data_IF_383060805664
#
_entry.id   IF_383060805664
#
_cell.length_a   1.000
_cell.length_b   1.000
_cell.length_c   1.000
_cell.angle_alpha   90.00
_cell.angle_beta   90.00
_cell.angle_gamma   90.00
#
_symmetry.space_group_name_H-M   'P 1'
#
loop_
_entity.id
_entity.type
_entity.pdbx_description
1 polymer ?
#
# COMPACT_ATOMS: atom_id res chain seq x y z
N UNK A 1 -10.19 19.25 40.96
CA UNK A 1 -10.13 17.96 41.04
C UNK A 1 -9.50 18.04 39.72
N UNK A 2 -8.82 18.13 38.85
CA UNK A 2 -8.31 17.47 37.45
C UNK A 2 -8.54 15.78 37.52
N UNK A 3 -9.14 15.37 37.07
CA UNK A 3 -8.67 14.33 36.50
C UNK A 3 -8.22 13.66 35.75
N UNK A 4 -6.73 13.75 35.71
CA UNK A 4 -6.22 12.84 34.57
C UNK A 4 -5.94 11.86 34.18
N UNK A 5 -6.66 11.80 32.74
CA UNK A 5 -7.08 10.43 31.65
C UNK A 5 -5.81 10.21 31.32
N UNK A 6 -4.78 9.20 32.16
CA UNK A 6 -3.74 8.66 31.51
C UNK A 6 -4.15 8.05 29.97
N UNK A 7 -3.43 7.63 29.04
CA UNK A 7 -3.69 6.75 27.89
C UNK A 7 -2.33 6.15 28.08
N UNK A 8 -2.58 4.51 27.91
CA UNK A 8 -1.44 3.85 27.57
C UNK A 8 -1.64 2.66 26.74
N UNK A 9 -0.91 3.20 25.20
CA UNK A 9 -0.99 2.56 24.14
C UNK A 9 -0.15 1.50 24.15
N UNK A 10 -0.46 0.20 24.36
CA UNK A 10 0.35 -0.92 24.07
C UNK A 10 0.24 -1.24 22.50
N UNK A 11 1.30 -1.02 21.94
CA UNK A 11 1.21 -1.61 20.73
C UNK A 11 1.24 -3.00 20.30
N UNK A 12 0.52 -3.85 20.36
CA UNK A 12 0.65 -5.28 19.36
C UNK A 12 0.76 -5.37 17.76
N UNK A 13 1.41 -5.47 17.04
CA UNK A 13 1.61 -5.73 15.82
C UNK A 13 0.21 -6.10 14.81
N UNK A 14 0.69 -6.05 13.67
CA UNK A 14 -0.39 -5.21 12.75
C UNK A 14 -1.27 -6.99 11.81
N UNK A 15 -2.09 -7.80 12.27
CA UNK A 15 -2.80 -8.54 11.45
C UNK A 15 -4.03 -9.11 12.01
N UNK A 16 -4.84 -8.18 12.96
CA UNK A 16 -5.40 -8.08 12.98
C UNK A 16 -6.82 -6.99 13.49
N UNK A 17 -7.80 -6.51 13.26
CA UNK A 17 -8.78 -5.78 13.50
C UNK A 17 -8.29 -5.42 15.06
N UNK A 18 -7.81 -4.21 14.86
CA UNK A 18 -7.53 -3.05 16.18
C UNK A 18 -8.70 -3.13 17.25
N UNK A 19 -9.25 -4.25 18.26
CA UNK A 19 -10.19 -4.05 18.92
C UNK A 19 -10.01 -3.15 20.31
N UNK A 20 -10.04 -2.23 20.65
CA UNK A 20 -9.80 -1.05 21.17
C UNK A 20 -10.99 -1.50 22.25
N UNK A 21 -10.73 -2.32 23.07
CA UNK A 21 -11.33 -2.98 24.18
C UNK A 21 -11.38 -2.00 25.56
N UNK A 22 -12.31 -1.16 25.40
CA UNK A 22 -12.96 0.02 26.41
C UNK A 22 -13.14 -1.12 27.51
N UNK A 23 -12.56 -1.52 28.26
CA UNK A 23 -13.12 -2.09 29.93
C UNK A 23 -14.51 -2.29 30.50
N UNK A 24 -14.93 -1.06 30.08
CA UNK A 24 -16.09 -0.33 30.35
C UNK A 24 -17.26 -0.24 29.56
N UNK A 25 -17.25 -0.40 28.45
CA UNK A 25 -18.28 -0.58 27.44
C UNK A 25 -19.11 -2.17 27.40
N UNK A 26 -20.19 -2.37 27.94
CA UNK A 26 -20.98 -3.20 27.96
C UNK A 26 -22.11 -2.85 26.75
N UNK A 27 -21.62 -2.44 25.78
CA UNK A 27 -22.35 -2.13 24.58
C UNK A 27 -21.54 -2.41 22.90
N UNK A 28 -22.37 -3.17 22.17
CA UNK A 28 -21.57 -3.05 21.12
C UNK A 28 -22.15 -2.08 19.99
N UNK A 29 -21.25 -1.21 20.14
CA UNK A 29 -21.83 0.57 19.19
C UNK A 29 -21.17 0.27 18.18
N UNK A 30 -22.01 -0.29 16.86
CA UNK A 30 -22.13 0.31 15.36
C UNK A 30 -22.21 1.62 15.07
N UNK A 31 -21.04 2.16 14.65
CA UNK A 31 -21.17 3.59 14.18
C UNK A 31 -21.36 3.29 12.79
N UNK A 32 -22.77 4.77 12.64
CA UNK A 32 -22.76 4.15 11.22
C UNK A 32 -22.49 5.70 10.53
N UNK A 33 -21.84 5.60 9.58
CA UNK A 33 -20.97 6.91 8.48
C UNK A 33 -22.73 7.47 7.88
N UNK A 34 -23.45 8.19 7.86
CA UNK A 34 -24.28 8.98 6.55
C UNK A 34 -23.75 10.05 5.71
N UNK A 35 -22.94 10.10 4.75
CA UNK A 35 -22.18 10.66 4.08
C UNK A 35 -22.43 10.78 2.40
N UNK A 36 -22.73 11.94 1.65
CA UNK A 36 -22.43 11.48 0.15
C UNK A 36 -21.33 10.90 -0.45
N UNK A 37 -20.82 9.54 -1.10
CA UNK A 37 -20.32 8.71 -1.58
C UNK A 37 -19.67 9.78 -2.92
N UNK A 38 -18.81 11.24 -2.46
CA UNK A 38 -18.88 11.81 -2.73
C UNK A 38 -16.96 12.17 -2.77
N UNK A 39 -16.35 11.89 -3.33
CA UNK A 39 -14.89 12.26 -2.86
C UNK A 39 -13.88 13.10 -4.20
N UNK A 40 -12.86 13.85 -3.69
CA UNK A 40 -12.50 14.89 -4.76
C UNK A 40 -11.00 13.72 -5.20
N UNK A 41 -11.17 13.99 -6.96
CA UNK A 41 -10.17 12.94 -7.29
C UNK A 41 -9.00 13.66 -7.97
N UNK A 42 -9.04 14.82 -8.25
CA UNK A 42 -7.58 15.40 -8.82
C UNK A 42 -6.37 15.25 -7.89
N UNK A 43 -6.21 14.55 -6.83
CA UNK A 43 -5.31 14.33 -5.75
C UNK A 43 -5.56 13.13 -5.32
N UNK A 44 -4.81 12.16 -5.00
CA UNK A 44 -4.76 10.80 -4.63
C UNK A 44 -3.70 10.17 -3.79
N UNK A 45 -3.60 10.09 -2.73
CA UNK A 45 -2.60 9.07 -2.18
C UNK A 45 -2.37 7.82 -3.04
N UNK A 46 -1.50 7.27 -2.83
CA UNK A 46 -0.51 6.14 -3.75
C UNK A 46 -1.04 5.24 -3.41
N UNK A 47 -1.82 4.90 -1.94
CA UNK A 47 -1.89 3.65 -1.89
C UNK A 47 -3.70 3.66 -2.37
N UNK A 48 -4.50 4.78 -2.57
CA UNK A 48 -5.67 4.85 -2.72
C UNK A 48 -5.73 4.54 -4.93
N UNK A 49 -4.32 4.82 -5.50
CA UNK A 49 -4.78 4.58 -6.38
C UNK A 49 -4.19 3.40 -6.68
N UNK A 50 -3.97 2.19 -6.00
CA UNK A 50 -3.67 1.08 -6.22
C UNK A 50 -4.61 0.27 -6.84
N UNK A 51 -4.10 -0.53 -8.50
CA UNK A 51 -5.14 -0.92 -9.06
C UNK A 51 -5.58 -0.39 -10.37
N UNK A 52 -5.37 0.69 -9.98
CA UNK A 52 -6.26 1.61 -11.34
C UNK A 52 -5.27 2.51 -12.29
N UNK A 53 -5.21 2.24 -13.47
CA UNK A 53 -4.47 2.93 -14.99
C UNK A 53 -4.78 4.40 -14.70
N UNK A 54 -3.87 5.01 -14.78
CA UNK A 54 -3.64 6.78 -14.76
C UNK A 54 -3.29 6.95 -15.97
N UNK A 55 -3.78 7.84 -17.11
CA UNK A 55 -3.58 7.94 -17.99
C UNK A 55 -2.26 9.56 -18.41
N UNK A 56 -2.78 10.37 -17.43
CA UNK A 56 -1.73 11.30 -16.80
C UNK A 56 -1.29 11.77 -15.37
N UNK A 57 -0.38 11.71 -15.22
CA UNK A 57 -0.14 11.73 -13.14
C UNK A 57 1.15 12.76 -13.25
N UNK A 58 0.88 13.74 -12.53
CA UNK A 58 1.99 14.38 -11.84
C UNK A 58 2.45 13.94 -10.50
N UNK A 59 3.70 12.94 -9.99
CA UNK A 59 3.84 12.41 -8.74
C UNK A 59 5.01 13.17 -8.17
N UNK A 60 4.85 12.91 -7.07
CA UNK A 60 5.57 13.60 -5.52
C UNK A 60 6.20 12.48 -5.18
N UNK A 61 7.84 12.61 -5.52
CA UNK A 61 8.54 11.30 -4.76
C UNK A 61 9.20 11.55 -3.48
N UNK A 62 9.34 13.11 -2.97
CA UNK A 62 9.56 13.45 -1.94
C UNK A 62 9.12 12.62 -0.93
N UNK A 63 9.41 11.90 0.01
CA UNK A 63 8.72 11.40 1.01
C UNK A 63 9.45 12.08 2.72
N UNK A 64 8.36 12.65 3.84
CA UNK A 64 8.70 13.03 5.02
C UNK A 64 9.76 12.43 5.72
N UNK A 65 9.82 11.08 5.74
CA UNK A 65 10.09 10.14 6.74
C UNK A 65 11.33 9.07 5.92
N UNK A 66 11.98 8.74 6.50
CA UNK A 66 13.14 7.71 6.18
C UNK A 66 12.74 6.30 6.07
N UNK A 67 11.86 6.21 5.93
CA UNK A 67 11.13 4.75 6.11
C UNK A 67 10.54 4.64 4.41
N UNK A 68 12.06 4.29 3.82
CA UNK A 68 12.05 3.64 2.18
C UNK A 68 11.23 2.70 2.06
N UNK A 69 9.85 2.84 1.92
CA UNK A 69 9.08 1.82 1.37
C UNK A 69 9.25 1.74 0.04
N UNK A 70 10.01 0.89 -1.22
CA UNK A 70 9.88 0.61 -1.81
C UNK A 70 8.42 0.45 -2.83
N UNK A 71 7.87 0.54 -2.58
CA UNK A 71 6.29 0.12 -2.97
C UNK A 71 6.11 1.75 -2.78
N UNK A 72 6.50 2.41 -2.39
CA UNK A 72 5.49 3.82 -2.44
C UNK A 72 6.17 4.81 -3.88
N UNK A 73 7.42 4.43 -4.24
CA UNK A 73 7.87 4.90 -5.50
C UNK A 73 7.14 4.26 -6.81
N UNK A 74 6.93 2.24 -6.54
CA UNK A 74 7.29 1.75 -7.61
C UNK A 74 5.60 1.74 -7.82
N UNK A 75 5.00 2.01 -6.92
CA UNK A 75 2.95 1.83 -7.05
C UNK A 75 2.99 2.92 -7.74
N UNK A 76 3.07 4.16 -8.04
CA UNK A 76 2.82 5.16 -8.70
C UNK A 76 3.45 5.39 -10.28
N UNK A 77 4.66 5.22 -9.99
CA UNK A 77 5.44 4.45 -11.15
C UNK A 77 4.42 3.54 -12.30
N UNK A 78 4.26 2.78 -11.68
CA UNK A 78 3.46 1.23 -12.34
C UNK A 78 2.38 2.17 -13.03
N UNK A 79 1.32 3.16 -12.17
CA UNK A 79 0.02 3.67 -13.17
C UNK A 79 -0.12 4.14 -14.25
N UNK A 80 1.31 4.93 -14.70
CA UNK A 80 1.25 5.13 -16.04
C UNK A 80 1.81 3.86 -17.10
N UNK A 81 1.17 4.36 -18.24
CA UNK A 81 1.37 3.15 -19.49
C UNK A 81 2.81 4.01 -20.22
N UNK A 82 3.29 5.47 -20.04
CA UNK A 82 4.51 5.48 -21.01
C UNK A 82 4.98 6.71 -20.32
N UNK A 83 6.28 7.04 -20.77
CA UNK A 83 6.93 7.94 -20.05
C UNK A 83 6.25 9.62 -20.24
N UNK A 84 6.03 9.85 -21.29
CA UNK A 84 5.44 11.00 -22.01
C UNK A 84 4.36 11.82 -20.98
N UNK A 85 3.68 10.68 -20.36
CA UNK A 85 2.17 11.16 -19.54
C UNK A 85 2.59 10.55 -17.91
N UNK A 86 3.80 10.89 -17.77
CA UNK A 86 4.27 11.01 -16.07
C UNK A 86 5.21 12.47 -16.38
N UNK A 87 4.81 13.20 -15.10
CA UNK A 87 5.69 14.55 -14.64
C UNK A 87 6.31 14.06 -13.18
N UNK A 88 7.33 14.25 -13.05
CA UNK A 88 7.57 14.15 -11.15
C UNK A 88 8.00 15.68 -11.08
N UNK A 89 7.34 15.93 -9.69
CA UNK A 89 7.06 17.59 -9.29
C UNK A 89 8.42 17.79 -9.03
N UNK A 90 8.94 16.82 -8.05
CA UNK A 90 11.00 17.54 -7.04
C UNK A 90 11.51 16.26 -7.90
N UNK A 91 12.99 16.82 -7.49
CA UNK A 91 14.48 15.86 -8.08
C UNK A 91 14.44 15.22 -6.82
N UNK A 92 14.46 13.87 -6.98
CA UNK A 92 14.89 12.61 -6.33
C UNK A 92 16.16 11.97 -6.41
N UNK A 93 16.41 11.22 -5.36
CA UNK A 93 18.28 10.84 -5.31
C UNK A 93 17.48 9.44 -6.24
N UNK A 94 18.40 8.79 -6.92
CA UNK A 94 18.20 7.37 -7.74
C UNK A 94 18.66 6.94 -6.87
N UNK A 95 19.20 6.48 -6.00
CA UNK A 95 19.52 5.43 -4.94
C UNK A 95 18.10 5.02 -4.28
N UNK A 96 17.02 5.62 -4.59
CA UNK A 96 15.59 5.35 -4.19
C UNK A 96 14.96 4.59 -5.23
N UNK A 97 15.41 4.67 -6.74
CA UNK A 97 15.10 3.46 -7.44
C UNK A 97 15.77 1.95 -7.76
N UNK A 98 16.89 2.18 -6.55
CA UNK A 98 18.05 0.95 -6.83
C UNK A 98 18.03 0.16 -5.60
N UNK A 99 16.58 0.55 -5.02
CA UNK A 99 16.62 -0.24 -3.41
C UNK A 99 16.01 -1.84 -3.56
N UNK A 100 16.74 -2.35 -3.18
CA UNK A 100 16.62 -4.18 -3.11
C UNK A 100 15.57 -4.38 -2.56
N UNK A 101 14.43 -5.29 -2.75
CA UNK A 101 13.77 -6.19 -2.48
C UNK A 101 13.27 -6.45 -1.24
N UNK A 102 12.82 -6.90 0.05
CA UNK A 102 13.31 -7.64 1.03
C UNK A 102 13.30 -8.93 0.70
N UNK A 103 14.17 -9.82 1.33
CA UNK A 103 14.60 -11.41 1.13
C UNK A 103 13.42 -12.22 1.09
N UNK A 104 12.54 -12.18 2.15
CA UNK A 104 11.20 -12.66 2.12
C UNK A 104 10.67 -12.46 0.52
N UNK A 105 10.94 -11.27 -0.18
CA UNK A 105 9.53 -11.02 -1.30
C UNK A 105 10.44 -11.46 -2.24
N UNK A 106 11.77 -11.68 -2.28
CA UNK A 106 12.72 -12.37 -3.46
C UNK A 106 12.61 -13.68 -3.29
N UNK A 107 12.09 -14.50 -2.29
CA UNK A 107 12.26 -15.99 -1.90
C UNK A 107 10.67 -15.89 -2.57
N UNK A 108 9.82 -15.35 -2.10
CA UNK A 108 8.23 -15.73 -2.77
C UNK A 108 8.32 -15.30 -4.47
N UNK A 109 9.19 -14.37 -4.82
CA UNK A 109 9.15 -14.54 -6.14
C UNK A 109 9.87 -16.08 -7.25
N UNK A 110 10.51 -16.00 -6.76
CA UNK A 110 11.25 -17.48 -7.01
C UNK A 110 10.28 -18.74 -6.68
N UNK A 111 9.48 -18.58 -5.34
CA UNK A 111 8.72 -19.87 -5.10
C UNK A 111 7.18 -19.90 -6.40
N UNK A 112 7.15 -18.88 -6.57
CA UNK A 112 5.76 -18.09 -7.69
C UNK A 112 6.64 -18.64 -9.22
N UNK A 113 7.43 -18.53 -9.40
CA UNK A 113 8.67 -19.04 -10.77
C UNK A 113 8.54 -20.34 -10.86
N UNK A 114 8.43 -21.02 -9.63
CA UNK A 114 8.78 -22.34 -9.22
C UNK A 114 7.25 -23.18 -9.88
N UNK A 115 6.19 -22.54 -9.27
CA UNK A 115 4.80 -23.15 -9.29
C UNK A 115 4.73 -22.69 -10.41
N UNK A 116 5.09 -21.57 -10.97
CA UNK A 116 4.57 -21.86 -12.84
C UNK A 116 5.09 -22.27 -13.54
N UNK A 117 6.22 -22.83 -13.24
CA UNK A 117 6.77 -24.24 -14.36
C UNK A 117 6.36 -25.16 -14.03
N UNK A 118 5.85 -25.48 -12.66
CA UNK A 118 5.35 -27.02 -12.12
C UNK A 118 3.76 -26.77 -13.28
N UNK A 119 3.05 -26.03 -12.89
CA UNK A 119 1.87 -25.99 -13.33
C UNK A 119 1.95 -25.95 -14.77
N UNK A 120 2.68 -25.25 -15.28
CA UNK A 120 2.77 -25.53 -17.17
C UNK A 120 2.79 -27.09 -17.45
N UNK A 121 3.40 -27.69 -16.30
CA UNK A 121 4.01 -28.72 -17.24
C UNK A 121 3.02 -29.79 -16.55
N UNK A 122 2.28 -29.22 -15.60
CA UNK A 122 0.59 -30.42 -15.49
C UNK A 122 -0.34 -30.13 -16.10
N UNK A 123 -0.28 -29.34 -16.47
CA UNK A 123 -1.22 -28.57 -17.66
C UNK A 123 -1.20 -28.12 -18.81
N UNK A 124 -0.63 -29.00 -19.34
CA UNK A 124 0.38 -29.02 -20.63
C UNK A 124 -0.94 -28.44 -21.63
N UNK A 125 -1.68 -29.30 -21.64
CA UNK A 125 -2.95 -29.77 -22.98
C UNK A 125 -3.90 -28.17 -22.41
N UNK A 126 -3.45 -27.57 -21.87
CA UNK A 126 -4.56 -26.20 -21.67
C UNK A 126 -3.74 -24.79 -21.95
N UNK A 127 -2.42 -24.92 -22.53
CA UNK A 127 -1.19 -23.97 -23.29
C UNK A 127 -1.10 -24.06 -24.66
N UNK A 128 -2.05 -24.74 -25.00
CA UNK A 128 -2.01 -24.94 -26.26
C UNK A 128 -2.99 -24.30 -27.20
#
# INVERSE_FOLDING_TARGET
MQTSRSWTETYSNPTSGTNISCRYCRYSSETKRSALPLVLAYCMTTYKSQGQPLNKVVVDLKFPNETDEIAAIYVPLSRVKRLVDLAILRLFDYKVLLMKPNKSQIAEIERLDQLYTNTQSRFSEWFE
#
